data_IF_477619463892
#
_entry.id   IF_477619463892
#
_cell.length_a   1.000
_cell.length_b   1.000
_cell.length_c   1.000
_cell.angle_alpha   90.00
_cell.angle_beta   90.00
_cell.angle_gamma   90.00
#
_symmetry.space_group_name_H-M   'P 1'
#
loop_
_entity.id
_entity.type
_entity.pdbx_description
1 polymer ?
#
# COMPACT_ATOMS: atom_id res chain seq x y z
N UNK A 1 -10.83 -39.94 41.80
CA UNK A 1 -9.20 -39.62 41.98
C UNK A 1 -8.91 -39.12 40.59
N UNK A 2 -9.12 -37.69 40.56
CA UNK A 2 -7.69 -36.83 40.88
C UNK A 2 -6.68 -37.37 39.86
N UNK A 3 -5.93 -36.34 39.44
CA UNK A 3 -5.87 -34.57 39.44
C UNK A 3 -5.86 -33.99 37.52
N UNK A 4 -6.02 -32.84 37.63
CA UNK A 4 -6.19 -31.41 38.03
C UNK A 4 -4.66 -31.04 37.75
N UNK A 5 -4.25 -30.34 36.39
CA UNK A 5 -3.41 -29.44 36.49
C UNK A 5 -3.90 -27.78 36.30
N UNK A 6 -4.40 -26.93 36.73
CA UNK A 6 -4.90 -25.99 36.96
C UNK A 6 -3.94 -24.70 36.53
N UNK A 7 -3.83 -24.03 35.63
CA UNK A 7 -3.19 -22.96 35.38
C UNK A 7 -3.80 -22.03 36.44
N UNK A 8 -2.58 -21.57 37.46
CA UNK A 8 -2.46 -21.00 37.96
C UNK A 8 -2.38 -19.92 37.52
N UNK A 9 -3.06 -18.20 37.91
CA UNK A 9 -3.07 -17.33 37.73
C UNK A 9 -1.44 -16.83 38.23
N UNK A 10 -0.51 -16.09 37.12
CA UNK A 10 0.85 -15.59 37.55
C UNK A 10 0.70 -14.65 38.18
N UNK A 11 1.08 -14.96 39.44
CA UNK A 11 1.48 -14.07 40.45
C UNK A 11 3.16 -13.61 40.99
N UNK A 12 3.65 -14.64 39.83
CA UNK A 12 5.37 -13.97 40.19
C UNK A 12 5.52 -13.14 39.08
N UNK A 13 6.91 -12.30 39.66
CA UNK A 13 7.09 -11.07 38.66
C UNK A 13 7.70 -11.43 37.52
N UNK A 14 7.55 -10.56 36.51
CA UNK A 14 8.26 -10.36 35.16
C UNK A 14 9.55 -11.10 34.99
N UNK A 15 9.92 -12.06 34.37
CA UNK A 15 11.16 -12.76 33.87
C UNK A 15 12.22 -11.69 32.81
N UNK A 16 13.25 -11.46 34.15
CA UNK A 16 14.09 -10.84 33.16
C UNK A 16 14.47 -10.79 31.42
N UNK A 17 14.43 -11.99 31.54
CA UNK A 17 14.52 -12.79 30.31
C UNK A 17 13.71 -12.40 28.61
N UNK A 18 12.55 -11.89 29.37
CA UNK A 18 11.80 -11.56 28.34
C UNK A 18 12.39 -10.16 27.68
N UNK A 19 12.86 -9.25 28.31
CA UNK A 19 12.55 -7.51 28.40
C UNK A 19 14.14 -7.02 27.60
N UNK A 20 15.17 -7.91 27.79
CA UNK A 20 16.71 -8.01 27.48
C UNK A 20 16.27 -7.79 25.76
N UNK A 21 17.57 -6.99 24.98
CA UNK A 21 17.72 -7.06 23.57
C UNK A 21 18.98 -8.08 23.55
N UNK A 22 18.40 -9.58 22.60
CA UNK A 22 19.66 -10.16 22.47
C UNK A 22 20.43 -9.42 21.35
N UNK A 23 21.75 -9.75 22.30
CA UNK A 23 23.27 -9.41 21.83
C UNK A 23 23.53 -10.36 20.94
N UNK A 24 23.04 -10.61 19.55
CA UNK A 24 23.96 -11.16 18.63
C UNK A 24 23.85 -10.60 17.20
N UNK A 25 24.08 -9.37 16.90
CA UNK A 25 25.03 -9.32 16.15
C UNK A 25 26.66 -9.23 15.32
N UNK A 26 26.43 -10.85 15.29
CA UNK A 26 28.29 -11.02 14.23
C UNK A 26 26.67 -11.29 12.98
N UNK A 27 27.71 -10.15 12.20
CA UNK A 27 27.31 -10.63 10.93
C UNK A 27 27.32 -11.91 10.13
N UNK A 28 26.70 -12.58 9.47
CA UNK A 28 26.73 -13.45 8.75
C UNK A 28 25.35 -13.60 7.76
N UNK A 29 25.17 -13.28 6.65
CA UNK A 29 24.43 -13.74 5.78
C UNK A 29 24.52 -15.01 5.17
N UNK A 30 23.74 -15.25 5.81
CA UNK A 30 22.41 -16.71 5.49
C UNK A 30 22.00 -16.30 4.69
N UNK A 31 22.14 -16.28 2.99
CA UNK A 31 21.01 -16.71 2.16
C UNK A 31 20.07 -17.39 2.13
N UNK A 32 18.82 -17.47 2.26
CA UNK A 32 17.39 -18.97 2.24
C UNK A 32 18.46 -19.81 1.51
N UNK A 33 18.48 -20.95 1.80
CA UNK A 33 19.42 -22.25 1.35
C UNK A 33 18.37 -22.69 0.13
N UNK A 34 18.71 -22.92 -1.26
CA UNK A 34 18.08 -23.20 -2.67
C UNK A 34 18.06 -25.22 -2.45
N UNK A 35 16.91 -24.99 -2.42
CA UNK A 35 16.37 -26.39 -2.51
C UNK A 35 16.67 -26.69 -4.16
N UNK A 36 17.87 -27.80 -3.69
CA UNK A 36 18.43 -28.04 -5.13
C UNK A 36 17.10 -29.42 -5.41
N UNK A 37 17.00 -29.30 -6.68
CA UNK A 37 16.40 -30.48 -7.14
C UNK A 37 17.13 -31.60 -7.84
N UNK A 38 16.11 -32.79 -7.11
CA UNK A 38 17.30 -34.50 -7.13
C UNK A 38 17.77 -34.50 -8.26
N UNK A 39 18.27 -34.99 -8.43
CA UNK A 39 19.51 -35.82 -9.89
C UNK A 39 18.92 -37.21 -10.14
N UNK A 40 18.64 -37.39 -11.57
CA UNK A 40 18.32 -38.11 -12.37
C UNK A 40 19.26 -38.20 -13.14
N UNK A 41 20.31 -39.07 -13.18
CA UNK A 41 21.02 -39.36 -14.28
C UNK A 41 20.91 -40.17 -15.21
N UNK A 42 20.47 -40.20 -16.12
CA UNK A 42 20.61 -41.45 -17.58
C UNK A 42 21.37 -40.64 -18.78
N UNK A 43 22.86 -41.19 -18.96
CA UNK A 43 23.12 -41.29 -19.71
C UNK A 43 22.82 -42.04 -20.93
N UNK A 44 23.38 -41.50 -22.39
CA UNK A 44 23.42 -42.23 -23.17
C UNK A 44 23.69 -41.64 -25.05
N UNK A 45 24.96 -41.31 -24.87
CA UNK A 45 25.84 -41.62 -25.84
C UNK A 45 25.64 -40.54 -27.25
N UNK A 46 26.37 -40.06 -28.02
CA UNK A 46 26.71 -40.22 -29.32
C UNK A 46 26.08 -39.51 -30.64
N UNK A 47 26.94 -38.24 -31.34
CA UNK A 47 27.81 -38.33 -32.02
C UNK A 47 27.82 -36.60 -32.65
N UNK A 48 29.43 -36.54 -32.93
CA UNK A 48 29.90 -36.23 -33.65
C UNK A 48 30.02 -35.85 -35.13
N UNK A 49 29.38 -34.47 -35.99
CA UNK A 49 30.14 -34.25 -37.17
C UNK A 49 28.83 -32.87 -37.73
N UNK A 50 28.95 -31.63 -37.76
CA UNK A 50 30.07 -31.60 -38.74
C UNK A 50 30.00 -30.51 -39.84
N UNK A 51 30.33 -29.01 -39.90
CA UNK A 51 30.21 -28.04 -40.99
C UNK A 51 28.92 -27.41 -41.25
N UNK A 52 29.13 -26.09 -40.74
CA UNK A 52 29.98 -24.55 -41.41
C UNK A 52 29.52 -24.80 -43.01
N UNK A 53 29.03 -23.27 -43.00
CA UNK A 53 28.65 -22.18 -44.18
C UNK A 53 27.78 -21.87 -44.60
N UNK A 54 26.63 -21.55 -45.60
CA UNK A 54 27.10 -19.87 -45.43
C UNK A 54 25.60 -19.39 -46.56
N UNK A 55 25.26 -18.37 -46.50
CA UNK A 55 24.42 -17.34 -46.86
C UNK A 55 24.19 -17.72 -48.50
N UNK A 56 22.64 -17.47 -48.94
CA UNK A 56 21.94 -16.46 -49.82
C UNK A 56 20.91 -16.77 -49.68
N UNK A 57 20.66 -15.61 -49.84
CA UNK A 57 18.49 -14.92 -50.84
C UNK A 57 18.31 -15.77 -51.83
N UNK A 58 17.38 -16.33 -51.68
CA UNK A 58 16.46 -15.35 -53.29
C UNK A 58 15.18 -16.54 -53.25
N UNK A 59 13.72 -14.98 -53.88
CA UNK A 59 12.54 -15.68 -54.20
C UNK A 59 12.36 -16.63 -55.01
N UNK A 60 11.39 -17.31 -55.01
CA UNK A 60 10.53 -17.71 -56.05
C UNK A 60 9.28 -17.69 -55.32
N UNK A 61 8.01 -17.75 -56.77
CA UNK A 61 6.86 -17.39 -56.02
C UNK A 61 6.48 -19.07 -56.85
N UNK A 62 4.81 -19.63 -56.84
CA UNK A 62 3.81 -20.33 -57.20
C UNK A 62 4.02 -21.38 -57.40
N UNK A 63 2.90 -22.53 -57.10
CA UNK A 63 2.27 -23.19 -57.40
C UNK A 63 0.79 -23.48 -56.84
N UNK A 64 -0.08 -23.19 -57.37
CA UNK A 64 -1.24 -23.82 -56.52
C UNK A 64 -1.86 -25.34 -57.56
N UNK A 65 -2.91 -25.71 -56.91
CA UNK A 65 -3.75 -26.56 -57.93
C UNK A 65 -5.09 -26.54 -57.79
N UNK A 66 -6.01 -26.35 -59.53
CA UNK A 66 -6.69 -26.63 -59.93
C UNK A 66 -7.98 -26.86 -58.72
N UNK A 67 -9.02 -26.20 -59.67
CA UNK A 67 -10.78 -26.79 -59.19
C UNK A 67 -11.25 -27.91 -60.23
N UNK A 68 -11.99 -28.72 -59.55
CA UNK A 68 -13.47 -29.53 -60.46
C UNK A 68 -14.33 -29.12 -59.46
N UNK A 69 -15.26 -28.77 -60.62
CA UNK A 69 -16.51 -28.75 -60.07
C UNK A 69 -17.53 -29.93 -60.59
N UNK A 70 -18.59 -30.32 -60.03
CA UNK A 70 -19.82 -29.89 -59.20
C UNK A 70 -20.71 -31.52 -59.12
N UNK A 71 -22.08 -30.98 -58.31
CA UNK A 71 -22.83 -29.87 -58.46
C UNK A 71 -23.80 -29.54 -57.44
N UNK A 72 -24.04 -28.50 -56.95
CA UNK A 72 -25.86 -28.90 -56.29
C UNK A 72 -26.34 -28.97 -55.01
N UNK A 73 -25.85 -27.95 -54.00
CA UNK A 73 -26.27 -27.52 -52.50
C UNK A 73 -26.20 -26.40 -52.32
N UNK A 74 -26.35 -25.63 -52.38
CA UNK A 74 -26.19 -23.82 -52.12
C UNK A 74 -26.14 -23.76 -50.63
N UNK A 75 -24.88 -23.76 -49.57
CA UNK A 75 -25.59 -23.00 -48.45
C UNK A 75 -25.70 -21.82 -48.99
N UNK A 76 -26.46 -21.31 -48.19
CA UNK A 76 -26.83 -19.51 -48.48
C UNK A 76 -25.74 -19.12 -47.63
N UNK A 77 -25.06 -18.40 -48.19
CA UNK A 77 -24.01 -17.48 -47.47
C UNK A 77 -25.14 -17.23 -46.27
N UNK A 78 -24.82 -17.04 -45.08
CA UNK A 78 -25.23 -16.70 -44.28
C UNK A 78 -24.95 -14.95 -44.12
N UNK A 79 -25.51 -14.20 -44.87
CA UNK A 79 -25.23 -13.11 -45.30
C UNK A 79 -25.57 -12.44 -43.54
N UNK A 80 -24.22 -12.33 -42.19
CA UNK A 80 -24.29 -11.12 -41.84
C UNK A 80 -24.42 -10.19 -42.26
N UNK A 81 -25.00 -9.32 -40.82
CA UNK A 81 -25.59 -7.83 -41.37
C UNK A 81 -24.50 -7.50 -42.18
N UNK A 82 -24.92 -6.87 -43.40
CA UNK A 82 -23.64 -5.46 -43.78
C UNK A 82 -23.26 -4.64 -42.71
N UNK A 83 -22.08 -4.42 -42.27
CA UNK A 83 -21.42 -3.74 -41.58
C UNK A 83 -22.54 -2.36 -41.92
N UNK A 84 -23.02 -1.93 -40.42
CA UNK A 84 -23.14 -0.52 -40.51
C UNK A 84 -21.41 -0.26 -40.60
N UNK A 85 -21.20 0.44 -41.70
CA UNK A 85 -19.72 0.66 -41.33
C UNK A 85 -18.98 2.04 -39.86
N UNK A 86 -18.59 0.76 -39.25
CA UNK A 86 -18.34 1.06 -38.01
C UNK A 86 -18.60 2.26 -37.45
N UNK A 87 -17.52 3.58 -38.53
CA UNK A 87 -17.69 4.76 -38.67
C UNK A 87 -18.98 5.89 -38.19
N UNK A 88 -20.07 5.06 -38.77
CA UNK A 88 -21.30 4.98 -38.78
C UNK A 88 -22.33 4.74 -37.60
N UNK A 89 -21.77 3.63 -36.90
CA UNK A 89 -22.08 3.18 -35.15
C UNK A 89 -21.51 4.40 -34.48
N UNK A 90 -19.99 4.67 -34.57
CA UNK A 90 -19.50 5.60 -33.90
C UNK A 90 -19.78 7.01 -33.98
N UNK A 91 -20.46 7.58 -34.93
CA UNK A 91 -20.91 9.10 -35.02
C UNK A 91 -22.30 9.30 -35.04
N UNK A 92 -22.67 8.04 -34.69
CA UNK A 92 -24.11 7.70 -33.72
C UNK A 92 -23.89 7.82 -32.46
N UNK A 93 -23.46 7.29 -31.70
CA UNK A 93 -22.93 7.23 -30.54
C UNK A 93 -22.19 8.32 -29.94
N UNK A 94 -21.48 9.13 -30.40
CA UNK A 94 -20.64 10.75 -30.72
C UNK A 94 -22.15 11.70 -30.20
N UNK A 95 -22.70 11.94 -31.74
CA UNK A 95 -23.84 12.44 -31.79
C UNK A 95 -24.70 12.56 -30.55
N UNK A 96 -24.99 11.19 -30.29
CA UNK A 96 -25.84 11.08 -28.59
C UNK A 96 -25.06 11.88 -27.13
N UNK A 97 -23.62 11.37 -27.70
CA UNK A 97 -23.39 12.64 -26.21
C UNK A 97 -23.25 13.85 -26.47
N UNK A 98 -22.90 14.17 -27.74
CA UNK A 98 -22.80 15.69 -27.75
C UNK A 98 -23.73 16.44 -27.91
N UNK A 99 -25.39 15.49 -27.52
CA UNK A 99 -26.61 16.51 -27.54
C UNK A 99 -27.12 15.74 -26.21
N UNK A 100 -25.98 15.52 -25.46
CA UNK A 100 -26.47 14.83 -23.90
C UNK A 100 -27.06 13.76 -24.14
N UNK A 101 -27.52 12.95 -24.60
CA UNK A 101 -28.44 11.93 -24.67
C UNK A 101 -27.86 10.72 -23.91
N UNK A 102 -28.39 9.81 -23.89
CA UNK A 102 -27.80 8.32 -23.32
C UNK A 102 -27.15 7.80 -24.52
N UNK A 103 -26.43 6.89 -24.44
CA UNK A 103 -25.91 6.17 -25.68
C UNK A 103 -26.36 5.02 -25.81
N UNK A 104 -27.01 5.01 -27.30
CA UNK A 104 -28.21 4.19 -27.78
C UNK A 104 -27.89 2.80 -27.31
N UNK A 105 -28.62 1.93 -27.33
CA UNK A 105 -28.24 0.46 -26.69
C UNK A 105 -27.92 -0.46 -28.08
N UNK A 106 -28.49 -0.16 -29.02
CA UNK A 106 -28.39 -1.09 -30.11
C UNK A 106 -27.20 -0.54 -30.98
N UNK A 107 -26.89 0.51 -31.29
CA UNK A 107 -25.62 1.36 -31.63
C UNK A 107 -24.76 0.45 -31.13
N UNK A 108 -24.68 1.37 -29.80
CA UNK A 108 -23.69 0.67 -28.17
C UNK A 108 -23.26 -1.09 -28.94
N UNK A 109 -24.03 -1.73 -28.74
CA UNK A 109 -24.13 -3.17 -28.70
C UNK A 109 -23.48 -3.67 -29.90
N UNK A 110 -23.64 -3.39 -31.22
CA UNK A 110 -23.03 -3.74 -32.08
C UNK A 110 -21.50 -3.15 -32.13
N UNK A 111 -21.39 -1.87 -31.92
CA UNK A 111 -19.82 -1.14 -31.57
C UNK A 111 -18.98 -1.70 -31.20
N UNK A 112 -19.42 -2.29 -29.69
CA UNK A 112 -18.95 -3.35 -28.84
C UNK A 112 -18.31 -4.59 -29.51
N UNK A 113 -19.39 -5.44 -30.02
CA UNK A 113 -18.99 -6.21 -30.49
C UNK A 113 -18.68 -6.90 -31.93
N UNK A 114 -18.39 -5.29 -32.68
CA UNK A 114 -18.03 -5.49 -33.69
C UNK A 114 -16.58 -5.95 -34.16
N UNK A 115 -16.50 -6.20 -35.40
CA UNK A 115 -14.86 -7.25 -35.51
C UNK A 115 -13.66 -6.29 -35.49
N UNK A 116 -13.58 -5.05 -35.99
CA UNK A 116 -12.73 -4.16 -35.95
C UNK A 116 -12.70 -3.79 -34.45
N UNK A 117 -11.30 -4.07 -34.06
CA UNK A 117 -10.98 -3.17 -32.70
C UNK A 117 -10.48 -1.94 -32.23
N UNK A 118 -10.77 -1.67 -33.62
CA UNK A 118 -11.05 0.07 -33.78
C UNK A 118 -12.27 0.27 -33.20
N UNK A 119 -13.43 0.25 -33.46
CA UNK A 119 -14.49 0.43 -33.46
C UNK A 119 -14.96 0.17 -32.10
N UNK A 120 -14.67 -0.97 -31.52
CA UNK A 120 -14.62 -1.38 -29.82
C UNK A 120 -13.86 -0.82 -28.84
N UNK A 121 -12.79 -0.09 -29.28
CA UNK A 121 -11.96 0.48 -28.42
C UNK A 121 -12.68 1.97 -28.54
N UNK A 122 -13.30 2.41 -29.76
CA UNK A 122 -13.89 3.55 -29.88
C UNK A 122 -15.46 3.89 -29.21
N UNK A 123 -16.09 2.51 -29.29
CA UNK A 123 -17.27 2.74 -28.77
C UNK A 123 -17.35 2.34 -26.96
N UNK A 124 -15.72 1.60 -26.50
CA UNK A 124 -15.61 1.84 -25.30
C UNK A 124 -15.39 2.97 -24.63
N UNK A 125 -14.65 3.95 -24.89
CA UNK A 125 -13.64 5.61 -24.84
C UNK A 125 -15.27 6.10 -24.33
N UNK A 126 -16.12 6.09 -25.57
CA UNK A 126 -17.23 6.82 -25.95
C UNK A 126 -18.38 6.30 -24.49
N UNK A 127 -18.36 5.31 -23.74
CA UNK A 127 -18.85 4.72 -22.67
C UNK A 127 -18.11 5.40 -21.36
N UNK A 128 -17.14 5.60 -21.43
CA UNK A 128 -15.53 6.17 -20.26
C UNK A 128 -16.31 7.61 -20.43
N UNK A 129 -17.14 8.20 -21.33
CA UNK A 129 -17.06 9.76 -21.61
C UNK A 129 -18.55 10.05 -20.89
N UNK A 130 -19.25 8.92 -21.57
CA UNK A 130 -21.15 9.02 -20.85
C UNK A 130 -21.24 9.07 -19.12
N UNK A 131 -22.28 9.62 -18.92
CA UNK A 131 -22.42 9.56 -17.76
C UNK A 131 -23.47 8.16 -17.26
N UNK A 132 -23.58 7.11 -18.08
CA UNK A 132 -24.26 6.14 -17.57
C UNK A 132 -22.78 5.12 -16.81
N UNK A 133 -23.34 4.35 -16.16
CA UNK A 133 -22.75 3.43 -14.96
C UNK A 133 -22.57 1.94 -15.86
N UNK A 134 -21.90 1.97 -16.82
CA UNK A 134 -21.73 0.62 -17.64
C UNK A 134 -20.83 -0.24 -16.75
N UNK A 135 -20.43 -0.31 -15.64
CA UNK A 135 -19.19 -0.82 -15.58
C UNK A 135 -19.30 -2.61 -15.63
N UNK A 136 -20.29 -3.06 -15.43
CA UNK A 136 -20.20 -4.15 -15.37
C UNK A 136 -19.99 -5.22 -16.70
N UNK A 137 -20.58 -3.95 -17.89
CA UNK A 137 -20.53 -4.29 -19.17
C UNK A 137 -18.68 -4.46 -19.30
N UNK A 138 -18.71 -3.49 -18.89
CA UNK A 138 -16.62 -3.31 -19.42
C UNK A 138 -16.08 -4.55 -18.76
N UNK A 139 -16.57 -4.51 -17.16
CA UNK A 139 -15.56 -5.94 -16.71
C UNK A 139 -15.73 -7.28 -17.74
N UNK A 140 -17.18 -7.15 -17.71
CA UNK A 140 -17.65 -8.77 -18.75
C UNK A 140 -16.64 -8.76 -19.98
N UNK A 141 -16.73 -7.40 -20.48
CA UNK A 141 -15.91 -7.14 -21.90
C UNK A 141 -14.43 -7.76 -21.71
N UNK A 142 -14.07 -7.10 -21.20
CA UNK A 142 -12.34 -7.12 -20.54
C UNK A 142 -12.13 -8.74 -20.30
N UNK A 143 -12.81 -9.51 -19.86
CA UNK A 143 -12.63 -10.82 -19.43
C UNK A 143 -12.51 -11.57 -21.10
N UNK A 144 -13.13 -10.95 -22.15
CA UNK A 144 -12.87 -11.80 -23.67
C UNK A 144 -12.28 -10.49 -24.34
N UNK A 145 -11.84 -10.12 -24.34
CA UNK A 145 -11.09 -8.72 -25.08
C UNK A 145 -9.81 -9.08 -25.26
N UNK A 146 -9.52 -9.51 -26.35
CA UNK A 146 -7.84 -10.39 -26.85
C UNK A 146 -6.77 -9.46 -27.30
N UNK A 147 -7.74 -7.43 -27.95
CA UNK A 147 -6.98 -6.42 -28.73
C UNK A 147 -6.45 -5.74 -27.43
N UNK A 148 -5.18 -5.44 -27.28
CA UNK A 148 -4.72 -4.42 -25.89
C UNK A 148 -5.12 -2.95 -26.13
N UNK A 149 -5.31 -1.98 -27.48
CA UNK A 149 -5.98 -0.76 -27.50
C UNK A 149 -6.95 -1.25 -26.48
N UNK A 150 -8.06 -1.95 -26.88
CA UNK A 150 -9.36 -2.29 -26.10
C UNK A 150 -9.48 -2.45 -24.72
N UNK A 151 -8.59 -3.39 -24.38
CA UNK A 151 -8.35 -3.37 -23.05
C UNK A 151 -7.74 -1.83 -22.17
N UNK A 152 -6.70 -1.21 -22.80
CA UNK A 152 -6.54 -0.24 -22.40
C UNK A 152 -7.36 0.96 -22.13
N UNK A 153 -8.43 0.70 -23.80
CA UNK A 153 -9.63 1.77 -23.32
C UNK A 153 -10.98 1.60 -22.19
N UNK A 154 -10.64 0.10 -21.81
CA UNK A 154 -11.74 -0.64 -21.15
C UNK A 154 -11.17 0.45 -19.64
N UNK A 155 -9.95 -0.36 -19.07
CA UNK A 155 -9.01 0.21 -17.98
C UNK A 155 -9.73 1.75 -17.93
N UNK A 156 -9.03 2.10 -18.81
CA UNK A 156 -9.34 4.04 -18.92
C UNK A 156 -10.94 4.91 -19.02
N UNK A 157 -11.67 4.19 -19.43
CA UNK A 157 -13.15 4.10 -19.01
C UNK A 157 -13.70 3.62 -17.85
N UNK A 158 -13.09 2.62 -17.33
CA UNK A 158 -13.30 2.41 -15.96
C UNK A 158 -13.06 3.57 -14.98
N UNK A 159 -11.72 3.77 -15.08
CA UNK A 159 -10.76 5.13 -14.01
C UNK A 159 -12.04 6.81 -14.40
N UNK A 160 -12.54 6.49 -15.56
CA UNK A 160 -13.34 8.13 -15.74
C UNK A 160 -14.43 7.94 -14.50
N UNK A 161 -15.11 6.84 -15.13
CA UNK A 161 -16.32 6.29 -14.35
C UNK A 161 -16.53 6.57 -12.56
N UNK A 162 -15.44 6.09 -12.12
CA UNK A 162 -15.08 5.78 -11.06
C UNK A 162 -15.69 7.31 -9.86
N UNK A 163 -15.85 8.59 -10.22
CA UNK A 163 -15.97 9.33 -9.05
C UNK A 163 -17.99 9.67 -8.70
N UNK A 164 -18.39 9.21 -10.54
CA UNK A 164 -19.68 9.10 -10.30
C UNK A 164 -20.22 8.03 -9.61
N UNK A 165 -19.71 6.79 -9.15
CA UNK A 165 -19.90 5.27 -8.33
C UNK A 165 -20.02 5.74 -7.20
N UNK A 166 -18.45 6.02 -6.91
CA UNK A 166 -17.86 6.06 -5.24
C UNK A 166 -18.99 6.81 -4.62
N UNK A 167 -19.54 8.13 -5.67
CA UNK A 167 -21.08 8.49 -4.77
C UNK A 167 -22.27 7.55 -4.51
N UNK A 168 -22.25 6.69 -5.48
CA UNK A 168 -23.44 5.59 -4.66
C UNK A 168 -22.96 4.88 -3.84
N UNK A 169 -23.58 4.08 -2.68
CA UNK A 169 -23.18 3.82 -1.54
C UNK A 169 -23.62 2.38 -1.59
N UNK A 170 -24.79 1.76 -2.36
CA UNK A 170 -24.93 0.86 -2.37
C UNK A 170 -24.29 -0.46 -3.27
N UNK A 171 -23.44 0.56 -3.89
CA UNK A 171 -22.89 -0.41 -5.58
C UNK A 171 -21.51 -0.80 -4.58
N UNK A 172 -21.13 -0.32 -3.32
CA UNK A 172 -19.44 0.01 -3.09
C UNK A 172 -18.53 -1.60 -3.16
N UNK A 173 -19.42 -2.48 -2.09
CA UNK A 173 -18.40 -2.75 -1.60
C UNK A 173 -18.32 -4.93 -2.61
N UNK A 174 -19.02 -5.08 -2.98
CA UNK A 174 -18.92 -6.30 -3.81
C UNK A 174 -18.22 -5.95 -5.79
N UNK A 175 -18.52 -4.85 -5.76
CA UNK A 175 -17.64 -4.59 -6.55
C UNK A 175 -16.49 -3.81 -6.68
N UNK A 176 -16.19 -2.86 -6.23
CA UNK A 176 -15.38 -2.47 -5.23
C UNK A 176 -14.19 -3.23 -5.34
N UNK A 177 -14.41 -4.26 -4.74
CA UNK A 177 -13.74 -5.82 -4.38
C UNK A 177 -13.34 -6.49 -6.02
N UNK A 178 -14.12 -6.70 -7.21
CA UNK A 178 -14.17 -7.30 -8.28
C UNK A 178 -13.27 -6.05 -8.75
N UNK A 179 -13.74 -4.59 -8.92
CA UNK A 179 -12.97 -3.64 -10.04
C UNK A 179 -11.19 -3.67 -9.85
N UNK A 180 -11.15 -3.49 -8.24
CA UNK A 180 -9.66 -3.32 -7.89
C UNK A 180 -8.93 -4.67 -7.82
N UNK A 181 -9.41 -6.25 -7.74
CA UNK A 181 -8.95 -7.09 -8.64
C UNK A 181 -8.16 -6.95 -9.80
N UNK A 182 -9.37 -6.74 -10.52
CA UNK A 182 -9.51 -6.91 -12.00
C UNK A 182 -8.22 -5.77 -12.44
N UNK A 183 -8.24 -4.61 -11.64
CA UNK A 183 -7.36 -3.46 -12.08
C UNK A 183 -6.00 -3.88 -11.60
N UNK A 184 -5.42 -4.27 -10.66
CA UNK A 184 -4.71 -5.05 -10.08
C UNK A 184 -3.89 -5.84 -10.78
N UNK A 185 -4.41 -6.92 -11.37
CA UNK A 185 -4.41 -8.42 -12.47
C UNK A 185 -3.69 -7.51 -13.51
N UNK A 186 -4.52 -6.40 -14.14
CA UNK A 186 -3.84 -5.73 -15.45
C UNK A 186 -2.81 -5.28 -14.96
N UNK A 187 -2.67 -4.07 -14.07
CA UNK A 187 -1.68 -3.57 -14.01
C UNK A 187 -0.37 -4.29 -13.36
N UNK A 188 0.40 -5.55 -12.91
CA UNK A 188 0.67 -6.62 -12.84
C UNK A 188 1.09 -7.63 -14.01
N UNK A 189 0.16 -8.02 -14.75
CA UNK A 189 0.04 -9.12 -15.57
C UNK A 189 0.06 -8.77 -16.99
N UNK A 190 -0.24 -7.80 -17.67
CA UNK A 190 -0.73 -7.11 -19.04
C UNK A 190 0.45 -7.12 -19.48
N UNK A 191 0.51 -7.41 -21.14
CA UNK A 191 1.67 -7.71 -21.43
C UNK A 191 2.01 -6.09 -22.30
N UNK A 192 1.13 -5.30 -22.64
CA UNK A 192 1.27 -4.09 -23.15
C UNK A 192 1.10 -3.17 -21.77
N UNK A 193 2.14 -2.39 -22.01
CA UNK A 193 2.50 -1.40 -20.94
C UNK A 193 1.81 -0.05 -20.63
N UNK A 194 0.52 0.21 -22.24
CA UNK A 194 -0.17 1.43 -22.17
C UNK A 194 -1.44 0.47 -21.27
N UNK A 195 -1.57 -0.56 -21.24
CA UNK A 195 -2.83 -1.27 -20.48
C UNK A 195 -2.21 -1.23 -19.09
N UNK A 196 -1.61 -1.59 -18.43
CA UNK A 196 -1.06 -1.07 -17.22
C UNK A 196 -1.10 0.14 -16.79
N UNK A 197 -0.69 0.95 -17.71
CA UNK A 197 -0.58 2.78 -17.21
C UNK A 197 -2.37 3.31 -17.14
N UNK A 198 -3.08 2.84 -18.10
CA UNK A 198 -3.93 2.83 -17.90
C UNK A 198 -4.64 2.42 -16.70
N UNK A 199 -4.47 1.18 -16.07
CA UNK A 199 -4.84 0.21 -14.71
C UNK A 199 -4.20 1.05 -13.51
N UNK A 200 -3.09 1.52 -13.76
CA UNK A 200 -2.64 2.67 -13.01
C UNK A 200 -3.09 3.74 -12.24
N UNK A 201 -3.61 4.46 -13.44
CA UNK A 201 -4.34 5.72 -13.40
C UNK A 201 -5.84 5.58 -12.68
N UNK A 202 -6.13 4.23 -13.26
CA UNK A 202 -7.71 4.02 -13.08
C UNK A 202 -8.15 3.58 -11.67
N UNK A 203 -6.43 3.03 -10.39
CA UNK A 203 -6.78 2.86 -9.26
C UNK A 203 -6.40 3.98 -8.54
N UNK A 204 -5.40 5.24 -9.60
CA UNK A 204 -5.76 6.47 -8.68
C UNK A 204 -6.54 6.87 -8.45
N UNK A 205 -7.79 6.29 -9.25
CA UNK A 205 -9.21 7.40 -9.37
C UNK A 205 -10.29 7.11 -8.35
N UNK A 206 -9.73 5.49 -7.73
CA UNK A 206 -10.52 5.04 -6.71
C UNK A 206 -10.10 5.83 -5.15
N UNK A 207 -9.44 6.79 -5.08
CA UNK A 207 -9.27 7.91 -4.34
C UNK A 207 -8.52 6.58 -2.89
N UNK A 208 -9.12 7.35 -1.96
CA UNK A 208 -9.43 6.97 -0.47
C UNK A 208 -9.54 4.94 -0.54
N UNK A 209 -9.44 4.62 -1.78
CA UNK A 209 -10.07 2.85 -1.52
C UNK A 209 -8.61 2.65 -2.70
N UNK A 210 -7.89 3.24 -3.16
CA UNK A 210 -6.62 3.01 -3.86
C UNK A 210 -5.75 1.94 -2.86
N UNK A 211 -5.35 0.67 -3.90
CA UNK A 211 -4.58 -0.13 -3.08
C UNK A 211 -2.82 0.32 -3.23
N UNK A 212 -2.40 1.15 -2.46
CA UNK A 212 -1.46 1.75 -2.26
C UNK A 212 0.53 0.41 -2.60
N UNK A 213 -0.27 -0.80 -1.75
CA UNK A 213 1.47 -1.44 -2.35
C UNK A 213 1.09 -1.93 -3.51
N UNK A 214 0.32 -2.19 -4.57
CA UNK A 214 0.38 -2.08 -5.95
C UNK A 214 1.07 -1.30 -6.57
N UNK A 215 0.56 -0.23 -6.42
CA UNK A 215 1.06 1.19 -6.73
C UNK A 215 2.67 1.28 -6.10
N UNK A 216 2.78 1.10 -5.47
CA UNK A 216 3.91 1.07 -4.85
C UNK A 216 5.33 0.39 -5.52
N UNK A 217 4.70 -0.88 -5.65
CA UNK A 217 5.41 -2.20 -6.36
C UNK A 217 5.69 -2.21 -7.58
N UNK A 218 4.64 -1.27 -8.46
CA UNK A 218 4.88 -1.26 -9.73
C UNK A 218 5.68 0.48 -9.95
N UNK A 219 5.79 1.35 -9.17
CA UNK A 219 6.42 2.24 -9.15
C UNK A 219 7.59 2.03 -9.20
N UNK A 220 8.28 1.22 -8.41
CA UNK A 220 9.37 0.64 -7.83
C UNK A 220 10.00 -0.54 -8.46
N UNK A 221 9.21 -1.09 -9.48
CA UNK A 221 9.25 -1.94 -10.26
C UNK A 221 9.20 -2.80 -11.94
N UNK A 222 8.45 -1.67 -12.07
CA UNK A 222 7.42 -2.04 -13.59
C UNK A 222 8.69 -1.62 -14.45
N UNK A 223 8.91 -2.38 -15.70
CA UNK A 223 9.66 -2.12 -16.71
C UNK A 223 9.20 -1.07 -17.48
N UNK A 224 8.17 -0.33 -17.47
CA UNK A 224 8.19 0.50 -18.63
C UNK A 224 7.92 2.34 -17.50
N UNK A 225 8.42 3.11 -17.74
CA UNK A 225 8.94 4.31 -17.29
C UNK A 225 7.65 5.28 -17.05
N UNK A 226 6.02 5.04 -18.16
CA UNK A 226 5.46 5.44 -18.27
C UNK A 226 4.38 5.33 -17.21
N UNK A 227 4.38 3.69 -17.13
CA UNK A 227 3.68 3.18 -16.14
C UNK A 227 3.89 3.88 -14.83
N UNK A 228 5.32 3.42 -14.41
CA UNK A 228 5.83 3.71 -12.65
C UNK A 228 5.31 5.43 -12.73
N UNK A 229 5.88 6.26 -13.91
CA UNK A 229 5.47 7.36 -13.38
C UNK A 229 3.22 7.53 -13.26
N UNK A 230 2.59 6.77 -14.14
CA UNK A 230 1.29 6.89 -13.72
C UNK A 230 1.11 6.37 -12.63
N UNK A 231 1.69 4.92 -11.69
CA UNK A 231 2.33 4.40 -10.20
C UNK A 231 2.41 5.71 -9.12
N UNK A 232 3.41 6.87 -9.55
CA UNK A 232 3.04 7.97 -8.85
C UNK A 232 2.34 8.77 -8.54
N UNK A 233 1.27 9.15 -9.93
CA UNK A 233 0.60 9.88 -10.06
C UNK A 233 -0.15 9.52 -8.87
N UNK A 234 -1.26 8.12 -9.33
CA UNK A 234 -2.03 7.45 -8.65
C UNK A 234 -1.83 7.56 -7.08
N UNK A 235 -0.80 7.04 -6.43
CA UNK A 235 -0.02 7.29 -5.45
C UNK A 235 -0.58 8.42 -4.67
N UNK A 236 -0.36 9.54 -5.32
CA UNK A 236 -0.57 10.87 -4.99
C UNK A 236 -2.11 10.83 -4.81
N UNK A 237 -3.09 11.20 -5.91
CA UNK A 237 -4.79 11.01 -6.10
C UNK A 237 -5.07 10.49 -4.77
N UNK A 238 -4.19 9.22 -4.26
CA UNK A 238 -5.60 8.27 -3.01
C UNK A 238 -5.49 9.20 -2.19
N UNK A 239 -4.48 10.45 -1.64
CA UNK A 239 -4.85 11.56 -0.51
C UNK A 239 -4.59 10.64 0.61
N UNK A 240 -3.39 9.59 0.33
CA UNK A 240 -3.08 9.03 2.00
C UNK A 240 -1.85 9.56 2.24
N UNK A 241 -1.42 9.62 3.33
CA UNK A 241 -0.24 9.81 4.01
C UNK A 241 0.75 8.80 3.53
N UNK A 242 0.21 7.67 3.60
CA UNK A 242 0.99 6.30 3.73
C UNK A 242 1.83 6.40 2.03
N UNK A 243 0.65 6.81 1.17
CA UNK A 243 1.33 7.23 -0.17
C UNK A 243 2.56 8.43 -0.23
N UNK A 244 2.50 9.28 0.73
CA UNK A 244 3.85 10.07 1.06
C UNK A 244 4.96 9.14 1.27
N UNK A 245 4.91 8.38 1.91
CA UNK A 245 5.90 7.42 2.66
C UNK A 245 6.87 6.99 1.57
N UNK A 246 5.81 5.85 0.32
CA UNK A 246 5.92 5.67 -0.61
C UNK A 246 6.35 6.11 -1.74
N UNK A 247 6.33 7.31 -2.20
CA UNK A 247 6.53 8.38 -2.61
C UNK A 247 8.16 8.44 -2.64
N UNK A 248 9.03 9.20 -1.17
CA UNK A 248 9.91 9.16 -0.61
C UNK A 248 10.88 8.22 -0.74
N UNK A 249 10.63 7.34 -0.35
CA UNK A 249 11.06 5.81 -0.87
C UNK A 249 11.49 5.67 -2.11
N UNK A 250 10.57 5.90 -3.47
CA UNK A 250 10.73 6.08 -4.93
C UNK A 250 11.98 7.12 -5.21
N UNK A 251 11.72 8.47 -4.26
CA UNK A 251 13.49 9.18 -4.63
C UNK A 251 14.30 8.44 -4.77
N UNK A 252 14.46 7.92 -3.83
CA UNK A 252 15.78 7.19 -3.27
C UNK A 252 16.29 6.33 -4.40
N UNK A 253 15.39 5.38 -4.52
CA UNK A 253 15.57 4.27 -5.01
C UNK A 253 15.77 4.20 -6.96
N UNK A 254 14.64 4.88 -7.46
CA UNK A 254 14.90 5.68 -8.58
C UNK A 254 15.74 6.48 -8.67
N UNK A 255 16.48 6.23 -9.87
CA UNK A 255 17.67 7.05 -10.56
C UNK A 255 17.51 7.67 -11.89
N UNK A 256 16.22 7.53 -12.54
CA UNK A 256 15.74 8.14 -13.88
C UNK A 256 15.34 9.71 -13.17
N UNK A 257 16.21 10.66 -14.03
CA UNK A 257 15.42 12.00 -13.65
C UNK A 257 14.11 12.58 -14.00
N UNK A 258 13.73 11.83 -14.85
CA UNK A 258 12.63 12.12 -15.42
C UNK A 258 11.00 11.57 -14.58
N UNK A 259 11.10 10.24 -13.91
CA UNK A 259 10.65 9.46 -13.13
C UNK A 259 11.05 10.29 -11.80
N UNK A 260 11.96 10.69 -11.46
CA UNK A 260 12.25 11.38 -9.78
C UNK A 260 12.04 12.28 -10.06
N UNK A 261 11.33 13.63 -11.46
CA UNK A 261 10.58 14.53 -11.33
C UNK A 261 9.17 14.42 -11.40
N UNK A 262 8.63 13.30 -11.62
CA UNK A 262 7.27 12.73 -11.73
C UNK A 262 7.13 12.53 -10.21
N UNK A 263 7.96 11.47 -9.38
CA UNK A 263 7.76 11.54 -8.22
C UNK A 263 7.87 13.04 -7.04
N UNK A 264 8.36 14.07 -7.21
CA UNK A 264 8.57 15.10 -6.46
C UNK A 264 6.93 15.86 -7.08
N UNK A 265 6.49 15.88 -8.05
CA UNK A 265 5.25 16.61 -8.78
C UNK A 265 4.16 15.80 -7.77
N UNK A 266 3.90 14.42 -8.24
CA UNK A 266 3.37 13.90 -6.96
C UNK A 266 3.05 14.05 -5.79
N UNK A 267 4.46 14.24 -5.09
CA UNK A 267 4.84 14.36 -3.29
C UNK A 267 4.01 16.28 -3.58
N UNK A 268 4.28 17.16 -4.19
CA UNK A 268 3.79 18.26 -3.93
C UNK A 268 1.99 18.04 -4.09
N UNK A 269 1.37 17.37 -5.18
CA UNK A 269 -0.08 17.43 -5.08
C UNK A 269 -0.69 16.70 -3.29
N UNK A 270 -0.20 15.12 -3.35
CA UNK A 270 -0.05 14.79 -1.96
C UNK A 270 -0.18 15.74 -0.71
N UNK A 271 0.87 16.74 -0.60
CA UNK A 271 1.26 17.28 0.08
C UNK A 271 0.11 18.58 0.23
N UNK A 272 -0.45 19.06 -1.10
CA UNK A 272 -0.92 20.02 -1.09
C UNK A 272 -3.06 19.49 -0.72
N UNK A 273 -3.04 18.07 -0.78
CA UNK A 273 -4.03 17.54 -0.77
C UNK A 273 -4.63 17.03 0.57
N UNK A 274 -3.18 16.51 1.33
CA UNK A 274 -2.91 15.88 2.98
C UNK A 274 -3.39 18.06 3.64
N UNK A 275 -2.98 18.71 3.10
CA UNK A 275 -3.22 19.88 3.79
C UNK A 275 -4.15 20.35 3.87
N UNK A 276 -5.12 20.17 2.26
CA UNK A 276 -6.47 20.54 2.20
C UNK A 276 -7.79 19.76 2.94
N UNK A 277 -7.71 18.72 3.12
CA UNK A 277 -7.97 17.69 3.93
C UNK A 277 -8.18 17.38 5.64
N UNK A 278 -6.63 17.75 5.99
CA UNK A 278 -7.08 17.88 7.79
C UNK A 278 -6.72 18.74 8.26
N UNK A 279 -6.05 20.39 7.32
CA UNK A 279 -6.52 21.29 8.27
C UNK A 279 -7.57 21.73 8.91
N UNK A 280 -8.91 21.44 8.51
CA UNK A 280 -9.90 22.41 8.77
C UNK A 280 -10.53 21.53 10.29
N UNK A 281 -10.22 20.25 10.07
CA UNK A 281 -10.46 19.47 11.57
C UNK A 281 -9.99 19.58 12.10
N UNK A 282 -8.43 19.39 12.07
CA UNK A 282 -7.46 19.32 13.10
C UNK A 282 -7.81 20.09 14.38
N UNK A 283 -8.02 21.66 13.95
CA UNK A 283 -8.34 22.52 14.89
C UNK A 283 -9.34 21.91 16.11
N UNK A 284 -10.48 21.72 15.67
CA UNK A 284 -11.76 20.81 16.19
C UNK A 284 -11.35 19.64 16.90
N UNK A 285 -10.02 18.76 16.73
CA UNK A 285 -9.80 17.86 17.57
C UNK A 285 -9.55 17.81 19.29
N UNK A 286 -10.13 16.59 19.83
CA UNK A 286 -9.37 16.76 21.56
C UNK A 286 -8.07 16.97 21.41
N UNK A 287 -7.49 17.15 22.34
CA UNK A 287 -6.53 17.67 22.61
C UNK A 287 -5.35 16.39 22.54
N UNK A 288 -5.29 15.51 23.44
CA UNK A 288 -4.72 14.64 23.00
C UNK A 288 -4.17 13.96 21.83
N UNK A 289 -5.53 14.01 20.96
CA UNK A 289 -5.23 13.52 19.25
C UNK A 289 -4.38 14.82 18.68
N UNK A 290 -4.41 15.83 18.98
CA UNK A 290 -3.54 16.72 18.05
C UNK A 290 -1.81 16.14 18.65
N UNK A 291 -1.90 15.87 19.77
CA UNK A 291 -0.58 15.93 19.96
C UNK A 291 0.02 14.67 19.43
N UNK A 292 -0.65 13.40 19.17
CA UNK A 292 -0.25 12.35 18.50
C UNK A 292 -0.69 12.59 16.98
N UNK A 293 -1.37 13.68 16.28
CA UNK A 293 -0.93 13.86 15.21
C UNK A 293 0.21 14.60 14.72
N UNK A 294 0.91 15.37 15.81
CA UNK A 294 2.12 16.09 15.54
C UNK A 294 3.34 15.05 15.68
N UNK A 295 3.33 14.01 16.61
CA UNK A 295 4.13 13.06 16.46
C UNK A 295 4.19 12.34 15.53
N UNK A 296 2.97 11.86 15.31
CA UNK A 296 2.92 10.89 13.73
C UNK A 296 3.62 11.65 12.31
N UNK A 297 3.46 13.28 12.70
CA UNK A 297 3.47 14.23 11.68
C UNK A 297 5.42 14.43 11.25
N UNK A 298 5.94 14.62 12.93
CA UNK A 298 6.98 14.42 12.95
C UNK A 298 8.13 12.95 12.73
N UNK A 299 7.50 11.88 12.95
CA UNK A 299 7.78 10.00 12.12
C UNK A 299 7.68 10.16 11.35
N UNK A 300 6.62 11.06 10.50
CA UNK A 300 6.10 10.73 8.81
C UNK A 300 7.04 10.74 7.42
N UNK A 301 8.71 11.32 8.08
CA UNK A 301 9.81 11.46 7.25
C UNK A 301 10.75 10.75 7.80
N UNK A 302 10.66 10.01 8.71
CA UNK A 302 11.91 9.32 9.49
C UNK A 302 11.58 8.06 8.77
N UNK A 303 12.99 7.81 8.31
CA UNK A 303 13.54 6.13 8.05
C UNK A 303 13.74 5.59 9.32
N UNK A 304 13.41 4.43 9.53
CA UNK A 304 13.66 3.45 10.47
C UNK A 304 13.47 1.96 10.33
N UNK A 305 13.91 1.34 11.49
CA UNK A 305 13.19 -0.47 11.74
C UNK A 305 12.39 0.14 12.83
N UNK A 306 11.39 -1.21 13.50
CA UNK A 306 10.99 -2.04 14.36
C UNK A 306 11.39 -2.90 14.92
N UNK A 307 11.62 -2.63 16.50
CA UNK A 307 11.77 -4.47 17.10
C UNK A 307 10.96 -5.01 16.93
N UNK A 308 11.43 -6.55 17.04
CA UNK A 308 9.97 -7.25 17.04
C UNK A 308 8.87 -6.85 18.74
N UNK A 309 7.64 -6.45 17.75
CA UNK A 309 6.42 -6.01 18.50
C UNK A 309 6.49 -7.46 20.18
N UNK A 310 6.38 -6.20 21.15
CA UNK A 310 6.29 -7.18 22.53
C UNK A 310 4.71 -7.23 23.14
N UNK A 311 4.03 -8.42 23.48
CA UNK A 311 2.55 -8.24 24.15
C UNK A 311 2.73 -8.60 25.92
N UNK A 312 2.84 -7.96 26.31
CA UNK A 312 2.84 -7.84 27.93
C UNK A 312 1.10 -8.53 28.40
N UNK A 313 0.84 -9.44 29.18
CA UNK A 313 -0.28 -9.83 30.15
C UNK A 313 0.06 -8.74 31.27
N UNK A 314 -0.53 -7.76 32.14
CA UNK A 314 0.25 -6.92 33.31
C UNK A 314 -1.34 -7.46 34.23
N UNK A 315 -1.25 -6.89 36.16
CA UNK A 315 -2.33 -6.71 36.70
C UNK A 315 -3.45 -5.55 35.70
N UNK A 316 -2.61 -4.77 35.23
CA UNK A 316 -3.51 -3.42 34.97
C UNK A 316 -4.34 -3.59 33.39
N UNK A 317 -3.89 -5.39 32.98
CA UNK A 317 -4.52 -5.69 32.04
C UNK A 317 -3.22 -5.63 30.72
N UNK A 318 -3.91 -6.13 29.00
CA UNK A 318 -2.54 -5.95 28.39
C UNK A 318 -1.94 -5.03 27.88
N UNK A 319 -0.42 -5.02 27.40
CA UNK A 319 0.21 -3.58 26.83
C UNK A 319 0.88 -4.17 25.77
N UNK A 320 0.71 -3.40 24.77
CA UNK A 320 1.38 -4.06 23.45
C UNK A 320 2.75 -2.70 23.42
N UNK A 321 4.46 -2.95 23.51
CA UNK A 321 5.23 -2.28 23.37
C UNK A 321 5.75 -2.36 21.77
N UNK A 322 5.91 -1.19 21.33
CA UNK A 322 6.55 -1.04 20.15
C UNK A 322 7.90 -0.15 20.21
N UNK A 323 9.02 -0.75 19.79
CA UNK A 323 9.95 0.00 20.00
C UNK A 323 10.94 0.29 18.66
N UNK A 324 10.82 1.34 18.33
CA UNK A 324 11.52 1.70 17.14
C UNK A 324 12.84 2.91 16.91
N UNK A 325 13.34 2.52 16.10
CA UNK A 325 14.80 3.29 15.77
C UNK A 325 14.57 4.26 14.72
N UNK A 326 14.51 5.59 14.56
CA UNK A 326 14.52 6.54 13.68
C UNK A 326 15.60 7.24 13.14
N UNK A 327 15.17 8.00 11.95
CA UNK A 327 16.74 8.97 11.67
C UNK A 327 16.79 10.05 12.11
N UNK A 328 17.69 10.62 12.94
CA UNK A 328 17.69 11.95 12.98
C UNK A 328 18.13 12.85 11.82
N UNK A 329 17.18 14.16 11.98
CA UNK A 329 17.19 15.28 11.17
C UNK A 329 17.42 16.35 11.93
N UNK A 330 17.80 17.49 10.77
CA UNK A 330 18.10 18.68 11.28
C UNK A 330 16.66 19.28 12.25
N UNK A 331 15.48 18.72 11.72
CA UNK A 331 14.43 19.15 12.90
C UNK A 331 14.30 18.40 13.82
N UNK A 332 14.04 18.76 15.09
CA UNK A 332 13.98 18.24 16.49
C UNK A 332 12.49 17.45 16.80
N UNK A 333 12.60 16.24 17.45
CA UNK A 333 11.83 16.55 18.49
C UNK A 333 11.02 17.44 19.17
N UNK A 334 12.05 18.09 20.37
CA UNK A 334 11.55 18.71 20.81
C UNK A 334 11.24 20.68 20.38
N UNK A 335 11.30 21.14 19.22
CA UNK A 335 10.91 21.92 18.05
C UNK A 335 9.30 21.52 18.50
N UNK A 336 8.97 20.56 17.94
CA UNK A 336 7.28 20.05 17.69
C UNK A 336 6.68 20.05 19.16
N UNK A 337 7.05 19.15 20.20
CA UNK A 337 6.81 19.62 21.19
C UNK A 337 6.66 21.01 21.75
N UNK A 338 7.49 21.59 21.54
CA UNK A 338 7.42 23.01 22.05
C UNK A 338 6.22 24.12 21.83
N UNK A 339 6.21 23.56 20.25
CA UNK A 339 5.10 24.55 19.11
C UNK A 339 3.83 23.97 19.67
N UNK A 340 3.83 22.39 20.33
CA UNK A 340 2.63 22.59 21.36
C UNK A 340 1.66 23.19 21.95
N UNK A 341 -0.09 23.90 21.81
CA UNK A 341 -0.33 25.01 22.74
C UNK A 341 -0.05 24.20 24.00
N UNK A 342 -0.02 25.10 24.93
CA UNK A 342 0.24 25.27 26.49
C UNK A 342 -1.11 24.15 27.06
N UNK A 343 -2.00 24.21 26.87
CA UNK A 343 -3.36 23.06 26.90
C UNK A 343 -3.05 21.88 27.14
N UNK A 344 -2.80 21.80 25.86
CA UNK A 344 -2.22 20.56 24.77
C UNK A 344 -1.16 19.73 25.54
N UNK A 345 0.50 20.38 26.27
CA UNK A 345 1.41 20.31 26.81
C UNK A 345 0.90 19.69 28.38
N UNK A 346 0.43 20.13 28.74
CA UNK A 346 -0.61 20.15 30.47
C UNK A 346 -1.29 18.81 30.28
N UNK A 347 -1.74 18.73 29.27
CA UNK A 347 -2.68 17.63 29.20
C UNK A 347 -1.62 16.43 28.48
N UNK A 348 -1.43 16.35 27.82
CA UNK A 348 -0.44 14.95 26.99
C UNK A 348 0.68 14.93 28.38
N UNK A 349 0.47 15.66 29.43
CA UNK A 349 2.05 15.07 30.39
C UNK A 349 2.99 15.00 30.18
N UNK A 350 3.85 15.75 29.27
CA UNK A 350 5.53 16.01 28.65
C UNK A 350 6.27 15.89 29.80
N UNK A 351 7.17 14.46 30.16
CA UNK A 351 7.78 15.04 31.17
C UNK A 351 9.11 14.72 30.92
N UNK A 352 10.46 14.91 31.88
CA UNK A 352 11.32 14.28 30.80
C UNK A 352 12.09 12.78 31.44
N UNK A 353 12.79 11.92 30.78
CA UNK A 353 12.29 10.77 30.22
C UNK A 353 12.46 10.15 31.81
N UNK A 354 13.40 10.37 32.78
CA UNK A 354 13.47 10.31 33.89
C UNK A 354 12.41 10.44 35.14
N UNK A 355 11.97 10.75 34.66
CA UNK A 355 11.01 11.13 35.97
C UNK A 355 10.04 9.52 35.59
N UNK A 356 9.76 8.65 34.64
CA UNK A 356 9.61 6.95 34.31
C UNK A 356 10.48 6.44 35.28
N UNK A 357 11.58 6.82 36.23
CA UNK A 357 11.97 5.96 37.25
C UNK A 357 11.10 6.46 38.37
N UNK A 358 10.29 7.18 38.46
CA UNK A 358 9.47 7.14 40.37
C UNK A 358 8.45 6.89 39.77
N UNK A 359 7.56 6.56 38.42
CA UNK A 359 6.63 5.98 38.07
C UNK A 359 6.23 4.75 38.88
N UNK A 360 4.70 4.65 39.81
CA UNK A 360 4.58 3.51 40.39
C UNK A 360 4.25 2.27 39.29
N UNK A 361 3.86 2.61 38.11
CA UNK A 361 3.89 1.73 36.70
C UNK A 361 5.36 0.64 36.51
N UNK A 362 5.54 -0.44 37.23
CA UNK A 362 6.19 -0.90 37.09
C UNK A 362 6.98 -1.79 35.47
N UNK A 363 6.02 -1.68 34.65
CA UNK A 363 6.47 -1.68 33.26
C UNK A 363 7.08 -0.09 32.70
N UNK A 364 5.92 1.12 32.66
CA UNK A 364 7.00 2.41 32.56
C UNK A 364 8.42 2.42 33.25
N UNK A 365 8.75 2.14 34.41
CA UNK A 365 9.35 1.71 35.56
C UNK A 365 10.80 1.50 34.70
N UNK A 366 10.49 0.28 34.03
CA UNK A 366 11.43 -0.67 33.85
C UNK A 366 11.86 -0.22 32.34
N UNK A 367 10.67 0.44 31.45
CA UNK A 367 10.90 0.39 30.13
C UNK A 367 11.77 2.02 29.55
N UNK A 368 11.27 2.85 31.29
CA UNK A 368 12.58 3.90 31.10
C UNK A 368 13.58 3.65 31.62
N UNK A 369 14.21 2.72 32.49
CA UNK A 369 15.62 2.13 32.62
C UNK A 369 16.29 1.79 31.38
N UNK A 370 15.98 0.61 30.90
CA UNK A 370 16.44 0.07 29.22
C UNK A 370 16.35 1.17 28.54
N UNK A 371 15.43 2.43 28.09
CA UNK A 371 15.73 3.66 27.26
C UNK A 371 16.68 4.29 27.43
N UNK A 372 17.09 4.57 29.02
CA UNK A 372 17.92 5.44 29.38
C UNK A 372 19.50 4.38 29.12
N UNK A 373 19.77 3.03 30.05
CA UNK A 373 20.45 2.41 29.39
C UNK A 373 20.65 2.68 27.65
N UNK A 374 20.47 2.38 27.26
CA UNK A 374 20.40 1.77 25.42
C UNK A 374 21.05 3.24 25.23
N UNK A 375 20.22 4.52 25.28
CA UNK A 375 20.80 6.15 25.46
C UNK A 375 22.31 6.42 26.12
N UNK A 376 22.41 5.61 26.75
CA UNK A 376 24.33 5.79 27.50
C UNK A 376 24.87 4.73 26.39
N UNK A 377 24.42 3.56 26.10
CA UNK A 377 25.29 2.93 25.09
C UNK A 377 25.54 3.19 24.15
N UNK A 378 24.20 4.19 22.97
CA UNK A 378 24.86 4.13 21.75
C UNK A 378 24.56 5.61 21.63
N UNK A 379 24.95 6.15 20.62
CA UNK A 379 24.87 7.99 20.33
C UNK A 379 23.76 8.10 19.67
N UNK A 380 22.25 8.84 20.44
CA UNK A 380 21.08 9.42 20.10
C UNK A 380 21.09 10.54 20.31
N UNK A 381 20.21 11.50 19.51
CA UNK A 381 20.15 12.69 19.74
C UNK A 381 18.85 12.87 20.47
N UNK A 382 17.94 12.21 20.67
CA UNK A 382 16.83 12.08 21.32
C UNK A 382 16.28 11.11 21.92
N UNK A 383 15.24 10.87 22.18
CA UNK A 383 14.47 9.52 22.52
C UNK A 383 13.32 10.30 23.41
N UNK A 384 11.97 9.22 22.85
CA UNK A 384 10.75 9.27 23.22
C UNK A 384 9.70 7.95 23.53
N UNK A 385 9.25 8.14 25.06
CA UNK A 385 8.76 7.29 25.26
C UNK A 385 6.85 7.60 25.77
N UNK A 386 5.79 7.02 24.90
CA UNK A 386 4.94 7.63 24.71
C UNK A 386 3.89 6.12 24.89
N UNK A 387 3.06 6.47 26.53
CA UNK A 387 2.36 5.86 26.55
C UNK A 387 0.75 6.00 26.33
N UNK A 388 -0.47 5.55 25.89
CA UNK A 388 -1.27 5.56 25.99
C UNK A 388 -2.34 4.34 25.93
N UNK A 389 -3.85 4.46 26.75
CA UNK A 389 -4.84 3.18 26.48
C UNK A 389 -5.87 3.84 25.48
N UNK A 390 -6.13 2.68 24.73
CA UNK A 390 -7.39 2.84 23.54
C UNK A 390 -8.72 1.94 24.29
N UNK A 391 -9.72 2.05 23.58
CA UNK A 391 -10.83 0.91 24.09
C UNK A 391 -11.06 -0.03 22.51
N UNK A 392 -11.38 -1.05 22.89
CA UNK A 392 -11.09 -2.09 21.76
C UNK A 392 -12.39 -1.86 21.03
N UNK A 393 -12.78 -1.56 19.97
CA UNK A 393 -14.26 -1.62 18.86
C UNK A 393 -14.47 -3.49 19.13
N UNK A 394 -15.76 -3.76 19.82
CA UNK A 394 -16.14 -5.07 19.87
C UNK A 394 -15.40 -6.15 18.64
N UNK A 395 -15.54 -6.07 17.49
CA UNK A 395 -14.78 -7.12 16.33
C UNK A 395 -13.41 -8.15 17.18
N UNK A 396 -13.59 -8.84 18.10
CA UNK A 396 -12.76 -9.37 19.00
C UNK A 396 -12.35 -10.40 17.78
N UNK A 397 -11.19 -10.69 17.69
CA UNK A 397 -10.69 -11.69 16.86
C UNK A 397 -10.45 -13.06 17.97
N UNK A 398 -10.71 -14.64 17.26
CA UNK A 398 -10.14 -15.79 18.51
C UNK A 398 -8.97 -16.07 18.97
N UNK A 399 -8.15 -15.33 19.28
CA UNK A 399 -6.70 -15.09 20.49
C UNK A 399 -7.91 -14.23 21.59
N UNK A 400 -8.62 -13.44 21.55
CA UNK A 400 -9.19 -12.72 22.64
C UNK A 400 -9.95 -13.66 23.72
N UNK A 401 -10.75 -14.19 22.26
CA UNK A 401 -12.04 -15.04 22.86
C UNK A 401 -11.52 -16.47 23.89
N UNK A 402 -10.15 -17.26 23.63
CA UNK A 402 -9.45 -17.98 24.05
C UNK A 402 -8.60 -18.35 25.00
N UNK A 403 -8.39 -16.92 25.67
CA UNK A 403 -7.99 -16.55 26.61
C UNK A 403 -8.66 -15.61 27.86
N UNK A 404 -8.98 -14.65 27.33
CA UNK A 404 -9.50 -13.01 27.85
C UNK A 404 -10.93 -13.67 28.05
N UNK A 405 -11.66 -13.31 29.19
CA UNK A 405 -12.87 -13.46 29.49
C UNK A 405 -13.32 -11.68 29.14
N UNK A 406 -15.06 -11.28 29.06
CA UNK A 406 -15.76 -10.20 28.36
C UNK A 406 -14.95 -8.96 29.11
N UNK A 407 -13.90 -8.98 29.64
CA UNK A 407 -13.47 -7.76 30.78
C UNK A 407 -12.14 -7.14 30.56
N UNK A 408 -12.34 -7.53 29.41
CA UNK A 408 -10.77 -6.28 28.26
C UNK A 408 -11.62 -5.80 27.52
N UNK A 409 -12.33 -4.76 27.40
CA UNK A 409 -12.22 -3.75 26.80
C UNK A 409 -11.16 -2.84 26.13
N UNK A 410 -9.94 -2.79 27.08
CA UNK A 410 -8.75 -1.70 26.73
C UNK A 410 -7.89 -2.30 26.08
N UNK A 411 -6.78 -1.84 25.55
CA UNK A 411 -5.78 -2.13 25.28
C UNK A 411 -4.58 -0.56 25.26
N UNK A 412 -3.71 -0.96 26.70
CA UNK A 412 -2.60 -0.20 26.75
C UNK A 412 -1.46 -0.44 25.41
N UNK A 413 -1.22 0.87 25.02
CA UNK A 413 0.03 1.05 23.86
C UNK A 413 1.44 1.95 24.41
N UNK A 414 2.57 1.41 24.48
CA UNK A 414 3.62 2.11 24.66
C UNK A 414 4.96 1.88 23.49
N UNK A 415 4.70 3.39 22.87
CA UNK A 415 5.78 3.16 21.71
C UNK A 415 6.80 4.03 22.50
N UNK A 416 8.20 3.48 22.13
CA UNK A 416 9.65 4.16 22.50
C UNK A 416 10.23 4.17 21.02
N UNK A 417 10.35 5.43 20.82
CA UNK A 417 11.38 6.02 19.89
C UNK A 417 12.81 6.24 20.29
N UNK A 418 13.84 5.97 19.44
CA UNK A 418 14.85 6.01 19.79
C UNK A 418 15.97 6.95 18.42
N UNK A 419 16.41 8.05 18.14
CA UNK A 419 16.68 8.87 17.24
C UNK A 419 18.05 8.18 16.59
N UNK A 420 18.58 8.13 15.67
CA UNK A 420 20.01 7.40 15.37
C UNK A 420 20.65 8.56 14.34
N UNK A 421 22.14 8.74 14.43
CA UNK A 421 22.90 9.82 13.79
C UNK A 421 22.93 8.82 12.12
N UNK A 422 23.31 8.05 12.59
CA UNK A 422 23.56 7.35 11.42
C UNK A 422 23.30 5.90 10.89
N UNK A 423 21.62 6.30 10.26
CA UNK A 423 21.20 5.15 10.25
C UNK A 423 21.59 5.29 8.75
N UNK A 424 21.01 3.77 8.29
CA UNK A 424 21.19 3.36 6.71
C UNK A 424 20.25 4.27 6.42
N UNK A 425 20.74 5.06 4.96
CA UNK A 425 18.87 5.75 3.72
C UNK A 425 18.49 4.39 3.42
N UNK A 426 18.55 3.04 2.93
CA UNK A 426 18.08 1.82 3.00
C UNK A 426 16.53 1.81 3.29
N UNK A 427 16.31 2.32 4.84
CA UNK A 427 16.09 1.81 6.04
C UNK A 427 14.39 2.61 5.64
N UNK A 428 13.26 1.47 5.89
CA UNK A 428 11.94 1.65 5.49
C UNK A 428 11.42 2.98 5.99
N UNK A 429 10.38 4.10 5.70
CA UNK A 429 9.82 4.82 6.92
C UNK A 429 9.42 4.42 7.99
N UNK A 430 9.82 4.58 9.02
CA UNK A 430 9.52 4.16 10.49
C UNK A 430 8.06 4.43 10.58
N UNK A 431 6.75 5.06 10.46
CA UNK A 431 5.74 5.31 10.54
C UNK A 431 5.55 3.92 9.75
N UNK A 432 5.79 3.40 8.57
CA UNK A 432 5.09 2.37 8.03
C UNK A 432 5.08 1.78 8.59
N UNK A 433 6.59 1.06 9.41
CA UNK A 433 7.03 -0.02 10.23
C UNK A 433 5.85 -0.34 11.31
N UNK A 434 5.71 0.73 11.59
CA UNK A 434 4.61 1.04 13.24
C UNK A 434 3.75 0.35 13.33
N UNK A 435 2.86 1.33 11.66
CA UNK A 435 1.34 1.01 10.76
C UNK A 435 1.20 -0.81 10.92
N UNK A 436 2.54 -1.36 10.05
CA UNK A 436 2.44 -2.59 10.19
C UNK A 436 2.55 -3.52 11.32
N UNK A 437 3.46 -2.93 12.25
CA UNK A 437 3.12 -3.72 13.33
C UNK A 437 2.11 -4.00 14.38
N UNK A 438 1.67 -2.50 14.34
CA UNK A 438 0.05 -2.16 14.56
C UNK A 438 -1.01 -3.23 14.14
N UNK A 439 -0.74 -3.45 12.52
CA UNK A 439 -2.04 -4.12 11.90
C UNK A 439 -1.76 -5.63 12.25
N UNK A 440 -0.71 -5.65 12.04
CA UNK A 440 -0.04 -7.31 12.45
C UNK A 440 -0.39 -8.08 13.64
N UNK A 441 -0.60 -6.92 14.64
CA UNK A 441 -0.34 -7.45 16.42
C UNK A 441 -1.86 -7.29 16.68
N UNK A 442 -2.46 -6.50 16.57
CA UNK A 442 -3.90 -6.18 17.05
C UNK A 442 -5.18 -6.63 15.98
N UNK A 443 -5.14 -6.37 14.49
CA UNK A 443 -6.24 -6.42 13.22
C UNK A 443 -6.79 -5.20 13.81
N UNK A 444 -6.58 -4.12 14.25
CA UNK A 444 -7.61 -2.87 14.51
C UNK A 444 -6.97 -1.94 13.78
N UNK A 445 -7.56 -0.45 13.54
CA UNK A 445 -7.31 0.40 12.62
C UNK A 445 -6.06 1.74 13.94
N UNK A 446 -5.30 1.95 12.99
CA UNK A 446 -4.59 2.64 13.65
C UNK A 446 -4.31 3.36 14.85
N UNK A 447 -3.67 3.13 15.69
CA UNK A 447 -3.41 4.83 17.04
C UNK A 447 -3.80 6.30 16.66
N UNK A 448 -3.92 6.64 15.74
CA UNK A 448 -3.93 8.00 14.99
C UNK A 448 -5.39 8.27 14.62
N UNK A 449 -5.94 7.38 14.64
CA UNK A 449 -7.54 6.77 14.53
C UNK A 449 -8.34 6.63 14.91
N UNK A 450 -7.86 6.62 16.58
CA UNK A 450 -8.82 6.44 17.76
C UNK A 450 -8.59 7.50 18.58
N UNK A 451 -9.55 7.76 19.47
CA UNK A 451 -9.37 8.58 20.44
C UNK A 451 -8.56 8.24 21.93
N UNK A 452 -7.40 8.77 21.90
CA UNK A 452 -6.43 8.44 23.47
C UNK A 452 -7.32 8.94 24.56
N UNK A 453 -6.85 7.90 25.57
CA UNK A 453 -7.76 8.33 26.71
C UNK A 453 -6.69 9.01 27.95
N UNK A 454 -5.54 8.96 28.03
CA UNK A 454 -4.35 9.23 28.94
C UNK A 454 -3.06 9.14 28.43
N UNK A 455 -3.17 10.06 27.06
CA UNK A 455 -2.07 9.90 26.85
C UNK A 455 -0.49 10.92 27.62
N UNK A 456 0.48 9.94 27.96
CA UNK A 456 1.27 10.45 28.29
C UNK A 456 2.74 10.30 27.47
N UNK A 457 3.69 11.65 27.51
CA UNK A 457 4.98 11.61 26.54
C UNK A 457 6.03 11.48 27.84
N UNK A 458 7.11 11.10 27.20
CA UNK A 458 8.15 11.35 27.89
C UNK A 458 9.26 11.79 26.99
N UNK A 459 10.18 12.79 26.91
CA UNK A 459 11.18 12.70 26.19
C UNK A 459 11.98 13.17 26.58
N UNK A 460 13.60 13.04 26.18
CA UNK A 460 14.88 13.39 26.93
C UNK A 460 15.67 13.83 25.28
N UNK A 461 16.41 14.90 24.87
CA UNK A 461 16.94 15.66 24.42
C UNK A 461 18.04 15.24 25.11
N UNK A 462 18.57 13.69 23.86
CA UNK A 462 20.58 13.13 24.67
C UNK A 462 21.19 14.30 23.54
N UNK A 463 21.83 14.95 24.38
CA UNK A 463 22.87 15.98 23.72
C UNK A 463 24.21 14.50 23.71
N UNK A 464 24.96 14.47 22.51
CA UNK A 464 26.08 14.32 22.73
C UNK A 464 26.60 15.11 23.66
N UNK A 465 27.38 13.79 24.64
CA UNK A 465 28.43 14.85 25.91
C UNK A 465 29.49 15.51 25.30
N UNK A 466 29.59 16.44 24.94
CA UNK A 466 30.69 17.42 23.84
C UNK A 466 30.59 18.31 25.69
N UNK A 467 31.59 18.23 26.36
CA UNK A 467 32.35 19.54 27.11
C UNK A 467 31.08 20.01 28.04
N UNK A 468 30.74 19.41 29.36
CA UNK A 468 30.98 20.07 30.44
C UNK A 468 32.49 19.90 30.49
N UNK A 469 33.41 21.01 30.75
CA UNK A 469 34.87 21.50 30.79
C UNK A 469 34.64 22.73 31.27
#
# INVERSE_FOLDING_TARGET
>A
MYHQDSAEPCTEPLHISELHPGHDSRWSVAGPRARQPATCAASLTSSLRGGALAHSNDAAASSAPRAQAGPEGKPLPLAGPAPAEGEVLIRELTTALEQGQSLPRGPLWLALTHPSWRVRAEAVRLVGLGSEPLTELLLNLLEREAHDTVREAIAWSLGRLMPAFLANEQLRDAWLTRLRATLIALLHADSCWLVREAAAWALGRLGQAAPLSALRQTLLSDSDQEVSAAAARALAMSGKRLARSYLLEALEKVKLPFLQETIREALVELDEELARTEMPWRQQLPPLRQALLALRDFLEDRRGFLQKPRQLLTEQGPVLVLWCHYQATERRLQEVLEALPRDLRLNASIAPLEATQCSDDHVLRRLGQLLAEECQQYPCQEALLLSTTIYRQAQATEWASRFLGEEYACLRVIIIGVSHAEMDQDKPPVLHELALAWQTTTQEAPLCEQDPCDLRLWYQPCRGWASQG
#
